data_IF_018087372380
#
_entry.id   IF_018087372380
#
_cell.length_a   1.000
_cell.length_b   1.000
_cell.length_c   1.000
_cell.angle_alpha   90.00
_cell.angle_beta   90.00
_cell.angle_gamma   90.00
#
_symmetry.space_group_name_H-M   'P 1'
#
loop_
_entity.id
_entity.type
_entity.pdbx_description
1 polymer ?
#
# COMPACT_ATOMS: atom_id res chain seq x y z
N UNK A 1 -55.44 30.75 -59.41
CA UNK A 1 -54.14 30.93 -58.48
C UNK A 1 -54.56 31.28 -57.16
N UNK A 2 -53.92 30.05 -56.48
CA UNK A 2 -53.34 30.01 -55.20
C UNK A 2 -54.24 28.72 -54.78
N UNK A 3 -53.07 27.32 -55.45
CA UNK A 3 -52.83 26.94 -54.51
C UNK A 3 -52.81 25.51 -53.48
N UNK A 4 -53.17 24.21 -54.11
CA UNK A 4 -53.53 23.63 -53.23
C UNK A 4 -51.91 22.94 -53.14
N UNK A 5 -51.60 22.85 -51.98
CA UNK A 5 -50.68 22.75 -50.97
C UNK A 5 -51.05 21.24 -51.50
N UNK A 6 -49.44 20.30 -51.94
CA UNK A 6 -49.23 18.95 -51.61
C UNK A 6 -49.47 18.20 -50.28
N UNK A 7 -50.18 17.66 -50.62
CA UNK A 7 -50.57 16.90 -48.77
C UNK A 7 -49.76 15.90 -48.72
N UNK A 8 -48.76 16.13 -47.98
CA UNK A 8 -48.01 15.49 -47.97
C UNK A 8 -48.27 14.32 -46.59
N UNK A 9 -48.47 12.97 -47.11
CA UNK A 9 -49.05 11.85 -46.24
C UNK A 9 -48.18 11.46 -45.59
N UNK A 10 -48.40 11.80 -43.92
CA UNK A 10 -47.82 11.01 -42.93
C UNK A 10 -47.23 9.85 -42.95
N UNK A 11 -47.84 8.83 -44.09
CA UNK A 11 -47.03 7.65 -44.26
C UNK A 11 -45.67 7.63 -45.11
N UNK A 12 -45.65 8.91 -45.35
CA UNK A 12 -44.01 9.20 -46.58
C UNK A 12 -43.31 9.65 -45.66
N UNK A 13 -43.32 9.86 -44.43
CA UNK A 13 -42.34 10.23 -43.42
C UNK A 13 -41.55 8.72 -42.65
N UNK A 14 -41.85 7.73 -43.62
CA UNK A 14 -40.90 6.73 -43.09
C UNK A 14 -39.73 6.85 -42.56
N UNK A 15 -39.46 7.33 -41.25
CA UNK A 15 -38.48 6.91 -40.58
C UNK A 15 -37.84 5.61 -40.52
N UNK A 16 -37.45 5.00 -41.98
CA UNK A 16 -37.14 3.61 -42.21
C UNK A 16 -35.66 3.97 -43.37
N UNK A 17 -35.59 5.11 -43.68
CA UNK A 17 -34.49 6.06 -44.13
C UNK A 17 -33.58 5.99 -43.69
N UNK A 18 -33.41 6.53 -42.13
CA UNK A 18 -32.15 6.71 -41.43
C UNK A 18 -31.12 5.48 -41.59
N UNK A 19 -30.52 5.19 -42.09
CA UNK A 19 -29.06 5.07 -41.90
C UNK A 19 -28.67 4.83 -40.60
N UNK A 20 -29.11 3.70 -39.72
CA UNK A 20 -28.85 3.29 -39.04
C UNK A 20 -27.73 2.11 -39.39
N UNK A 21 -26.84 2.89 -38.89
CA UNK A 21 -25.37 2.55 -39.34
C UNK A 21 -25.05 1.07 -38.91
N UNK A 22 -25.04 0.01 -39.85
CA UNK A 22 -24.89 -1.52 -39.73
C UNK A 22 -23.13 -1.41 -40.07
N UNK A 23 -22.58 -0.02 -40.24
CA UNK A 23 -21.38 -0.15 -40.41
C UNK A 23 -20.55 -0.35 -38.61
N UNK A 24 -20.45 -1.49 -38.91
CA UNK A 24 -19.91 -2.35 -38.11
C UNK A 24 -18.96 -1.57 -36.68
N UNK A 25 -18.69 -1.78 -35.66
CA UNK A 25 -17.47 -1.93 -34.88
C UNK A 25 -16.39 -1.76 -35.02
N UNK A 26 -16.22 -2.83 -35.68
CA UNK A 26 -15.16 -3.56 -36.52
C UNK A 26 -14.02 -2.52 -36.94
N UNK A 27 -15.28 -2.09 -38.55
CA UNK A 27 -15.03 -0.97 -39.38
C UNK A 27 -14.33 0.32 -38.78
N UNK A 28 -14.67 0.22 -37.60
CA UNK A 28 -14.39 1.66 -36.64
C UNK A 28 -13.12 1.23 -36.37
N UNK A 29 -12.99 0.38 -35.49
CA UNK A 29 -11.75 0.17 -35.07
C UNK A 29 -10.21 -0.16 -36.32
N UNK A 30 -10.92 -0.88 -37.34
CA UNK A 30 -9.68 -1.11 -38.03
C UNK A 30 -9.24 0.48 -38.71
N UNK A 31 -10.65 1.54 -38.90
CA UNK A 31 -10.09 2.63 -39.33
C UNK A 31 -9.19 3.43 -38.12
N UNK A 32 -9.68 3.49 -37.03
CA UNK A 32 -8.87 4.27 -35.86
C UNK A 32 -7.32 3.71 -35.70
N UNK A 33 -7.18 2.16 -36.14
CA UNK A 33 -5.66 1.37 -36.40
C UNK A 33 -5.29 2.40 -37.36
N UNK A 34 -5.89 2.59 -38.81
CA UNK A 34 -4.95 2.86 -39.76
C UNK A 34 -4.52 4.54 -39.09
N UNK A 35 -5.74 5.23 -38.91
CA UNK A 35 -5.55 6.62 -38.32
C UNK A 35 -3.71 6.36 -37.56
N UNK A 36 -4.22 5.80 -36.10
CA UNK A 36 -2.57 5.54 -35.96
C UNK A 36 -1.31 5.36 -36.24
N UNK A 37 -1.24 4.26 -37.20
CA UNK A 37 -0.18 4.10 -38.22
C UNK A 37 0.07 5.60 -39.16
N UNK A 38 -1.10 6.25 -39.33
CA UNK A 38 -0.14 7.27 -40.58
C UNK A 38 0.61 8.69 -39.27
N UNK A 39 -0.04 8.21 -37.93
CA UNK A 39 1.14 9.33 -37.17
C UNK A 39 1.72 8.73 -36.04
N UNK A 40 2.35 7.67 -36.50
CA UNK A 40 3.53 7.11 -35.60
C UNK A 40 4.16 7.99 -34.38
N UNK A 41 4.38 8.84 -34.56
CA UNK A 41 5.18 9.86 -33.78
C UNK A 41 4.32 10.10 -32.71
N UNK A 42 3.47 10.95 -33.23
CA UNK A 42 2.28 11.44 -32.24
C UNK A 42 1.53 10.22 -31.21
N UNK A 43 1.15 9.52 -31.83
CA UNK A 43 0.45 7.84 -31.29
C UNK A 43 1.58 7.26 -30.33
N UNK A 44 3.13 7.54 -30.79
CA UNK A 44 3.73 6.74 -30.09
C UNK A 44 4.13 7.53 -28.58
N UNK A 45 4.36 8.95 -28.27
CA UNK A 45 4.62 9.80 -27.54
C UNK A 45 3.28 9.71 -26.62
N UNK A 46 2.05 9.68 -27.09
CA UNK A 46 1.03 9.60 -25.99
C UNK A 46 0.88 8.45 -25.45
N UNK A 47 1.11 7.37 -26.14
CA UNK A 47 1.09 6.03 -25.55
C UNK A 47 2.50 5.71 -24.32
N UNK A 48 3.41 5.83 -25.07
CA UNK A 48 4.39 6.09 -24.17
C UNK A 48 4.32 7.08 -22.69
N UNK A 49 4.06 8.26 -22.74
CA UNK A 49 3.75 8.95 -21.48
C UNK A 49 2.72 8.45 -20.75
N UNK A 50 1.22 7.43 -21.55
CA UNK A 50 0.52 6.71 -20.59
C UNK A 50 1.04 5.80 -19.54
N UNK A 51 2.19 5.06 -20.50
CA UNK A 51 2.76 3.29 -19.73
C UNK A 51 3.62 3.71 -18.81
N UNK A 52 4.81 4.96 -19.05
CA UNK A 52 5.22 5.42 -17.94
C UNK A 52 4.63 6.00 -17.24
N UNK A 53 3.89 6.62 -16.79
CA UNK A 53 2.94 7.19 -16.59
C UNK A 53 2.09 6.12 -15.29
N UNK A 54 1.69 5.21 -15.49
CA UNK A 54 0.59 3.93 -15.24
C UNK A 54 2.07 3.30 -14.23
N UNK A 55 3.24 3.10 -14.92
CA UNK A 55 4.04 2.20 -14.01
C UNK A 55 4.54 2.55 -13.76
N UNK A 56 4.98 4.10 -13.15
CA UNK A 56 5.62 4.31 -11.98
C UNK A 56 4.45 4.41 -10.82
N UNK A 57 3.69 4.66 -10.72
CA UNK A 57 2.29 4.56 -10.05
C UNK A 57 2.31 3.22 -9.50
N UNK A 58 2.01 2.00 -10.30
CA UNK A 58 2.10 0.69 -9.96
C UNK A 58 3.29 0.55 -9.06
N UNK A 59 4.59 1.05 -9.55
CA UNK A 59 5.81 0.51 -8.89
C UNK A 59 6.24 0.81 -7.19
N UNK A 60 6.12 2.23 -7.24
CA UNK A 60 5.89 3.23 -5.77
C UNK A 60 4.87 2.27 -5.26
N UNK A 61 3.29 1.87 -5.81
CA UNK A 61 2.63 1.00 -4.91
C UNK A 61 3.17 -0.07 -4.32
N UNK A 62 4.10 -0.80 -5.57
CA UNK A 62 4.67 -2.23 -4.82
C UNK A 62 5.55 -2.08 -3.81
N UNK A 63 6.33 -1.14 -4.40
CA UNK A 63 7.65 -0.61 -3.33
C UNK A 63 7.17 -0.08 -2.15
N UNK A 64 5.82 0.41 -1.82
CA UNK A 64 5.01 0.88 -0.66
C UNK A 64 4.84 -0.86 0.74
N UNK A 65 4.14 -1.13 -0.59
CA UNK A 65 3.37 -2.60 0.32
C UNK A 65 4.40 -3.51 0.65
N UNK A 66 5.80 -3.54 -0.35
CA UNK A 66 6.34 -4.79 -0.12
C UNK A 66 7.56 -3.81 1.51
N UNK A 67 7.52 -2.54 1.00
CA UNK A 67 8.28 -2.07 2.92
C UNK A 67 7.58 -2.53 3.98
N UNK A 68 6.34 -2.10 3.47
CA UNK A 68 4.85 -2.25 5.39
C UNK A 68 5.26 -3.52 5.27
N UNK A 69 5.39 -4.71 4.51
CA UNK A 69 5.31 -5.95 4.46
C UNK A 69 6.32 -6.62 5.03
N UNK A 70 7.83 -5.84 5.15
CA UNK A 70 8.98 -6.09 5.59
C UNK A 70 9.15 -5.90 6.87
N UNK A 71 8.65 -4.43 7.31
CA UNK A 71 9.01 -3.86 8.29
C UNK A 71 7.73 -4.56 9.08
N UNK A 72 6.80 -5.25 8.61
CA UNK A 72 5.88 -5.40 9.60
C UNK A 72 6.51 -6.99 10.45
N UNK A 73 7.26 -7.90 8.84
CA UNK A 73 7.72 -9.19 9.60
C UNK A 73 9.27 -8.83 10.62
N UNK A 74 9.74 -8.07 9.84
CA UNK A 74 10.87 -7.97 11.01
C UNK A 74 10.52 -7.45 12.72
N UNK A 75 8.98 -6.50 12.57
CA UNK A 75 8.73 -6.14 14.11
C UNK A 75 8.35 -7.52 14.44
N UNK A 76 7.61 -8.48 13.84
CA UNK A 76 7.08 -9.58 14.55
C UNK A 76 8.05 -10.97 14.72
N UNK A 77 9.45 -10.34 14.10
CA UNK A 77 10.71 -11.14 14.56
C UNK A 77 11.15 -11.16 15.63
N UNK A 78 11.03 -9.60 15.95
CA UNK A 78 11.52 -9.63 17.26
C UNK A 78 10.44 -9.27 17.96
N UNK A 79 9.34 -10.05 18.59
CA UNK A 79 8.23 -10.27 19.45
C UNK A 79 7.27 -9.44 18.91
N UNK A 80 7.08 -8.38 18.42
CA UNK A 80 5.84 -7.50 18.07
C UNK A 80 5.69 -6.56 19.32
N UNK A 81 4.91 -5.96 19.06
CA UNK A 81 4.89 -4.69 19.73
C UNK A 81 4.31 -5.09 20.91
N UNK A 82 4.45 -6.08 21.35
CA UNK A 82 3.70 -6.78 22.19
C UNK A 82 4.39 -7.42 23.60
N UNK A 83 5.83 -7.54 22.86
CA UNK A 83 7.03 -7.44 23.73
C UNK A 83 7.54 -6.40 24.14
N UNK A 84 7.50 -6.44 26.07
CA UNK A 84 8.44 -5.43 26.59
C UNK A 84 9.50 -5.72 27.13
N UNK A 85 10.47 -5.12 27.10
CA UNK A 85 11.87 -5.29 27.76
C UNK A 85 12.14 -4.66 28.74
N UNK A 86 12.48 -4.96 29.74
CA UNK A 86 13.28 -4.26 31.11
C UNK A 86 14.45 -4.32 30.74
N UNK A 87 15.79 -3.51 31.01
CA UNK A 87 16.94 -3.73 31.31
C UNK A 87 17.57 -2.86 31.74
N UNK A 88 18.76 -3.42 33.07
CA UNK A 88 19.22 -2.44 33.99
C UNK A 88 20.33 -1.30 33.19
N UNK A 89 19.67 -0.08 33.21
CA UNK A 89 20.49 0.98 32.07
C UNK A 89 21.51 1.67 33.56
N UNK A 90 22.84 1.85 33.07
CA UNK A 90 23.64 2.56 33.79
C UNK A 90 23.22 3.51 34.38
N UNK A 91 23.95 3.83 35.74
CA UNK A 91 23.63 4.81 36.46
C UNK A 91 24.11 5.88 36.16
N UNK A 92 23.50 7.42 35.59
CA UNK A 92 24.10 8.84 35.13
C UNK A 92 25.45 8.83 36.13
N UNK A 93 26.48 10.30 35.86
CA UNK A 93 27.39 10.63 36.34
C UNK A 93 26.93 11.12 37.70
N UNK A 94 26.59 11.92 37.54
CA UNK A 94 25.50 12.84 38.80
C UNK A 94 24.87 11.78 39.90
N UNK A 95 24.20 10.44 39.55
CA UNK A 95 23.85 9.70 39.87
C UNK A 95 24.59 8.52 40.95
N UNK A 96 25.63 8.45 40.66
CA UNK A 96 26.47 7.23 41.35
C UNK A 96 26.44 6.74 42.58
N UNK A 97 26.52 7.98 43.35
CA UNK A 97 26.30 7.70 44.94
C UNK A 97 25.27 6.82 44.98
N UNK A 98 23.70 6.75 44.67
CA UNK A 98 22.91 5.92 44.45
C UNK A 98 23.09 4.81 43.90
N UNK A 99 24.12 4.26 43.40
CA UNK A 99 24.48 2.91 42.61
C UNK A 99 24.29 2.01 43.77
N UNK A 100 24.51 2.17 44.93
CA UNK A 100 24.95 1.36 45.76
C UNK A 100 23.34 0.70 46.57
N UNK A 101 22.47 1.16 46.45
CA UNK A 101 21.41 1.73 47.10
C UNK A 101 20.15 1.15 46.19
N UNK A 102 20.86 0.69 45.20
CA UNK A 102 19.92 0.09 43.69
C UNK A 102 19.71 -1.38 43.87
N UNK A 103 18.63 -2.20 44.14
CA UNK A 103 18.47 -3.43 44.27
C UNK A 103 18.62 -4.54 43.38
N UNK A 104 18.42 -3.46 42.02
CA UNK A 104 18.67 -4.39 40.89
C UNK A 104 16.91 -5.02 40.46
N UNK A 105 16.68 -5.84 39.86
CA UNK A 105 16.11 -6.02 39.00
C UNK A 105 15.76 -7.98 39.57
N UNK A 106 14.75 -8.37 40.26
CA UNK A 106 14.63 -9.40 40.95
C UNK A 106 13.66 -10.52 40.92
N UNK A 107 13.47 -12.19 40.79
CA UNK A 107 12.33 -13.04 40.97
C UNK A 107 11.21 -12.85 41.64
N UNK A 108 11.39 -11.51 42.84
CA UNK A 108 9.83 -11.17 43.39
C UNK A 108 9.23 -10.47 42.73
N UNK A 109 9.97 -9.39 41.74
CA UNK A 109 9.20 -8.64 41.02
C UNK A 109 8.35 -9.54 39.87
N UNK A 110 9.35 -10.33 39.25
CA UNK A 110 8.37 -11.76 38.37
C UNK A 110 6.96 -12.07 38.85
N UNK A 111 7.17 -12.54 40.41
CA UNK A 111 5.88 -13.14 40.72
C UNK A 111 5.08 -12.06 40.70
N UNK A 112 5.65 -10.87 40.89
CA UNK A 112 4.45 -9.66 41.31
C UNK A 112 3.54 -9.41 40.02
N UNK A 113 4.92 -9.08 38.99
CA UNK A 113 4.16 -8.95 37.43
C UNK A 113 3.13 -10.15 37.41
N UNK A 114 3.29 -11.33 37.37
CA UNK A 114 2.25 -12.27 37.36
C UNK A 114 0.97 -12.22 37.57
N UNK A 115 1.51 -11.83 39.00
CA UNK A 115 -0.08 -11.51 40.12
C UNK A 115 -0.80 -10.44 39.78
N UNK A 116 -0.44 -9.16 39.13
CA UNK A 116 -0.60 -7.52 39.38
C UNK A 116 -0.81 -7.66 37.97
N UNK A 117 -0.27 -8.03 36.62
CA UNK A 117 -1.17 -8.23 35.64
C UNK A 117 -1.49 -9.00 34.79
N UNK A 118 -2.36 -9.48 34.40
CA UNK A 118 -4.02 -10.50 34.35
C UNK A 118 -3.22 -10.39 32.55
N UNK A 119 -2.54 -9.85 31.98
CA UNK A 119 -2.60 -9.71 30.50
C UNK A 119 -1.73 -10.24 29.93
N UNK A 120 -0.59 -10.87 31.14
CA UNK A 120 0.74 -11.13 30.44
C UNK A 120 0.90 -12.72 30.22
N UNK A 121 1.11 -13.16 29.07
CA UNK A 121 0.89 -14.77 29.00
C UNK A 121 2.13 -15.12 28.93
N UNK A 122 3.22 -14.57 28.64
CA UNK A 122 4.68 -14.77 28.99
C UNK A 122 5.23 -13.96 29.64
N UNK A 123 6.45 -14.24 30.68
CA UNK A 123 7.65 -13.95 31.36
C UNK A 123 8.82 -14.58 31.18
N UNK A 124 9.95 -13.94 30.55
CA UNK A 124 11.37 -14.38 31.11
C UNK A 124 12.22 -13.89 31.36
N UNK A 125 12.38 -13.90 32.47
CA UNK A 125 14.02 -13.72 33.43
C UNK A 125 15.44 -13.51 32.38
N UNK A 126 15.91 -12.52 31.95
CA UNK A 126 17.07 -13.25 31.53
C UNK A 126 18.25 -12.74 32.77
N UNK A 127 19.30 -13.36 32.45
CA UNK A 127 20.66 -12.63 33.41
C UNK A 127 21.89 -12.87 33.01
N UNK A 128 22.34 -12.07 32.72
CA UNK A 128 23.73 -11.56 31.52
C UNK A 128 25.11 -11.53 32.68
N UNK A 129 25.67 -12.51 32.52
CA UNK A 129 26.49 -13.08 32.81
C UNK A 129 28.18 -11.93 32.43
N UNK A 130 28.37 -10.83 32.52
CA UNK A 130 29.53 -10.79 32.22
C UNK A 130 30.57 -10.89 32.76
N UNK A 131 31.02 -12.23 32.26
CA UNK A 131 32.67 -12.63 32.27
C UNK A 131 33.97 -11.87 32.05
N UNK A 132 34.08 -11.25 32.78
CA UNK A 132 35.73 -10.78 32.78
C UNK A 132 36.46 -11.96 32.44
N UNK A 133 37.57 -12.08 30.91
CA UNK A 133 38.03 -13.65 30.81
C UNK A 133 39.88 -13.13 32.36
N UNK A 134 39.25 -13.77 33.07
CA UNK A 134 40.66 -14.33 33.65
C UNK A 134 41.57 -15.21 33.12
N UNK A 135 42.62 -14.14 32.54
CA UNK A 135 43.80 -14.89 32.26
C UNK A 135 44.80 -14.39 33.35
#
# INVERSE_FOLDING_TARGET
MSLELPRFSSSDLSLQDLPIGKTSLGNAVVVGLKEIWAHKFRSALTMLGIVLGVSSLVAMSAMVQGMENGQREALLAIGGLQKVSMRAQRVPVEQRHLRDMARGMTLADVEALKAGVPDIEIIAPEMQLDLEPTL
#
